data_IF_000380669108
#
_entry.id   IF_000380669108
#
_cell.length_a   1.000
_cell.length_b   1.000
_cell.length_c   1.000
_cell.angle_alpha   90.00
_cell.angle_beta   90.00
_cell.angle_gamma   90.00
#
_symmetry.space_group_name_H-M   'P 1'
#
loop_
_entity.id
_entity.type
_entity.pdbx_description
1 polymer ?
#
# COMPACT_ATOMS: atom_id res chain seq x y z
N UNK A 1 10.95 -19.09 30.83
CA UNK A 1 10.41 -18.79 29.51
C UNK A 1 9.23 -18.28 29.38
N UNK A 2 9.25 -16.89 30.46
CA UNK A 2 8.00 -16.20 30.36
C UNK A 2 7.04 -16.08 28.78
N UNK A 3 5.63 -16.48 28.48
CA UNK A 3 4.91 -16.13 27.64
C UNK A 3 4.40 -14.90 27.76
N UNK A 4 5.14 -13.96 27.14
CA UNK A 4 4.26 -12.66 27.39
C UNK A 4 2.94 -12.67 26.67
N UNK A 5 1.99 -12.21 27.16
CA UNK A 5 0.45 -12.34 26.64
C UNK A 5 0.46 -11.34 25.47
N UNK A 6 -0.10 -11.86 24.22
CA UNK A 6 -0.81 -10.96 23.37
C UNK A 6 -1.76 -9.91 24.04
N UNK A 7 -1.25 -8.58 23.38
CA UNK A 7 -2.07 -7.69 24.83
C UNK A 7 -3.47 -7.76 23.61
N UNK A 8 -4.43 -8.15 24.34
CA UNK A 8 -6.03 -7.59 23.36
C UNK A 8 -5.89 -6.62 22.62
N UNK A 9 -6.40 -6.13 21.34
CA UNK A 9 -6.43 -5.37 20.79
C UNK A 9 -7.78 -4.46 21.17
N UNK A 10 -8.23 -3.16 21.55
CA UNK A 10 -9.50 -2.66 21.28
C UNK A 10 -9.67 -3.29 20.38
N UNK A 11 -11.55 -3.22 20.43
CA UNK A 11 -12.47 -3.35 19.36
C UNK A 11 -12.31 -2.39 18.02
N UNK A 12 -12.20 -0.90 18.47
CA UNK A 12 -11.65 -0.29 17.24
C UNK A 12 -10.29 -0.83 16.43
N UNK A 13 -9.30 -0.87 17.10
CA UNK A 13 -7.63 -1.18 16.44
C UNK A 13 -8.18 -3.16 15.83
N UNK A 14 -9.03 -3.74 16.06
CA UNK A 14 -9.09 -5.26 15.59
C UNK A 14 -10.18 -4.64 14.37
N UNK A 15 -10.77 -3.67 14.42
CA UNK A 15 -11.67 -3.52 12.89
C UNK A 15 -10.56 -3.19 12.13
N UNK A 16 -9.87 -2.10 12.54
CA UNK A 16 -8.85 -1.58 11.64
C UNK A 16 -7.82 -2.39 10.90
N UNK A 17 -7.28 -3.75 11.98
CA UNK A 17 -6.18 -4.63 11.84
C UNK A 17 -7.35 -5.43 10.43
N UNK A 18 -8.56 -5.80 10.56
CA UNK A 18 -9.44 -6.35 9.75
C UNK A 18 -9.32 -5.99 8.54
N UNK A 19 -8.97 -4.47 8.16
CA UNK A 19 -9.57 -4.00 7.18
C UNK A 19 -8.14 -3.57 6.47
N UNK A 20 -7.44 -3.81 6.99
CA UNK A 20 -5.96 -3.58 6.19
C UNK A 20 -5.63 -4.54 5.11
N UNK A 21 -6.17 -6.19 5.20
CA UNK A 21 -5.53 -7.12 3.79
C UNK A 21 -6.30 -6.11 2.53
N UNK A 22 -8.01 -5.83 2.81
CA UNK A 22 -8.50 -5.42 1.63
C UNK A 22 -7.40 -4.42 0.87
N UNK A 23 -7.21 -3.03 1.98
CA UNK A 23 -6.56 -1.83 1.79
C UNK A 23 -5.02 -2.36 1.17
N UNK A 24 -4.27 -3.08 1.48
CA UNK A 24 -3.18 -3.45 0.68
C UNK A 24 -3.98 -4.37 -0.91
N UNK A 25 -4.44 -5.11 -0.80
CA UNK A 25 -5.29 -5.18 -1.76
C UNK A 25 -5.15 -4.57 -3.24
N UNK A 26 -5.98 -3.22 -2.52
CA UNK A 26 -6.27 -1.96 -3.71
C UNK A 26 -5.06 -1.16 -3.92
N UNK A 27 -4.46 -1.37 -2.68
CA UNK A 27 -3.14 -0.63 -3.39
C UNK A 27 -2.11 -1.47 -4.25
N UNK A 28 -2.47 -2.26 -3.91
CA UNK A 28 -1.62 -3.59 -5.30
C UNK A 28 -1.70 -3.44 -6.50
N UNK A 29 -3.39 -3.50 -6.46
CA UNK A 29 -3.84 -3.64 -8.16
C UNK A 29 -3.48 -2.04 -8.50
N UNK A 30 -3.53 -0.73 -7.77
CA UNK A 30 -3.65 0.44 -8.19
C UNK A 30 -1.94 0.13 -8.93
N UNK A 31 -1.06 -0.20 -7.75
CA UNK A 31 0.31 0.00 -8.34
C UNK A 31 0.90 -0.70 -9.92
N UNK A 32 -0.18 -1.72 -9.82
CA UNK A 32 -0.12 -2.75 -10.66
C UNK A 32 -0.27 -2.12 -12.66
N UNK A 33 -1.88 -1.18 -11.84
CA UNK A 33 -2.20 -0.80 -13.07
C UNK A 33 -1.46 0.61 -13.45
N UNK A 34 -0.93 1.20 -12.77
CA UNK A 34 0.06 2.23 -12.94
C UNK A 34 1.74 1.46 -13.52
N UNK A 35 2.21 0.53 -13.32
CA UNK A 35 3.19 0.06 -13.99
C UNK A 35 2.61 -0.69 -15.22
N UNK A 36 1.84 -1.15 -15.36
CA UNK A 36 0.82 -1.03 -16.62
C UNK A 36 1.23 -0.43 -17.48
N UNK A 37 0.25 0.83 -17.07
CA UNK A 37 0.74 2.13 -17.77
C UNK A 37 1.95 2.25 -18.37
N UNK A 38 2.68 2.16 -17.53
CA UNK A 38 4.84 2.92 -17.51
C UNK A 38 5.31 1.72 -18.21
N UNK A 39 4.81 0.64 -18.74
CA UNK A 39 5.00 -0.58 -19.66
C UNK A 39 4.95 -0.18 -21.46
N UNK A 40 3.67 0.51 -20.96
CA UNK A 40 3.16 1.27 -22.67
C UNK A 40 4.32 1.66 -23.43
N UNK A 41 4.82 0.60 -24.79
CA UNK A 41 5.88 1.81 -25.52
C UNK A 41 5.70 3.31 -25.78
N UNK A 42 4.22 3.69 -25.95
CA UNK A 42 4.12 4.86 -25.95
C UNK A 42 4.45 6.00 -24.67
N UNK A 43 4.51 5.27 -23.59
CA UNK A 43 3.86 6.26 -22.51
C UNK A 43 5.26 6.78 -22.32
N UNK A 44 6.46 6.99 -22.26
CA UNK A 44 7.46 7.84 -22.67
C UNK A 44 7.41 8.77 -23.88
N UNK A 45 6.81 8.61 -24.84
CA UNK A 45 6.34 9.50 -26.16
C UNK A 45 5.06 10.64 -25.26
N UNK A 46 4.61 10.79 -24.38
CA UNK A 46 3.48 11.70 -23.46
C UNK A 46 4.04 12.65 -23.46
N UNK A 47 3.41 13.96 -22.85
CA UNK A 47 3.76 15.54 -22.23
C UNK A 47 4.57 14.71 -20.92
N UNK A 48 5.87 15.85 -20.50
CA UNK A 48 6.49 15.08 -19.22
C UNK A 48 5.48 15.27 -18.07
N UNK A 49 4.42 16.58 -17.83
CA UNK A 49 4.23 16.64 -17.38
C UNK A 49 2.90 14.89 -16.59
N UNK A 50 2.52 14.30 -17.72
CA UNK A 50 1.32 12.99 -17.75
C UNK A 50 2.52 12.23 -17.50
N UNK A 51 3.80 11.66 -18.18
CA UNK A 51 4.84 10.74 -17.58
C UNK A 51 5.34 11.03 -15.64
N UNK A 52 5.47 12.48 -15.55
CA UNK A 52 5.92 13.02 -14.44
C UNK A 52 4.60 12.50 -13.21
N UNK A 53 3.28 12.89 -13.84
CA UNK A 53 2.24 12.56 -12.58
C UNK A 53 1.86 10.96 -12.68
N UNK A 54 2.15 10.07 -13.52
CA UNK A 54 1.98 9.00 -13.48
C UNK A 54 3.48 8.17 -12.56
N UNK A 55 4.38 8.36 -12.55
CA UNK A 55 5.58 8.35 -11.79
C UNK A 55 5.48 8.54 -10.60
N UNK A 56 5.04 9.69 -10.02
CA UNK A 56 4.64 10.10 -8.81
C UNK A 56 3.24 8.96 -8.37
N UNK A 57 2.38 9.48 -9.01
CA UNK A 57 1.77 8.05 -8.03
C UNK A 57 2.37 6.53 -8.17
N UNK A 58 2.77 6.29 -9.03
CA UNK A 58 3.68 4.82 -8.48
C UNK A 58 4.60 5.12 -6.87
N UNK A 59 4.75 6.22 -7.05
CA UNK A 59 5.90 6.36 -5.92
C UNK A 59 4.83 6.64 -4.48
N UNK A 60 4.18 7.34 -4.53
CA UNK A 60 3.00 7.58 -3.58
C UNK A 60 2.06 6.41 -3.19
N UNK A 61 1.75 5.28 -3.73
CA UNK A 61 1.29 4.14 -3.82
C UNK A 61 2.48 3.19 -3.29
N UNK A 62 3.73 2.93 -3.70
CA UNK A 62 4.35 2.49 -2.73
C UNK A 62 4.58 2.80 -0.96
N UNK A 63 4.79 4.13 -1.10
CA UNK A 63 4.81 4.50 0.27
C UNK A 63 3.84 4.48 1.14
N UNK A 64 2.31 4.36 0.62
CA UNK A 64 1.22 4.24 1.26
C UNK A 64 1.10 2.50 1.37
N UNK A 65 1.59 1.68 0.73
CA UNK A 65 1.38 0.19 1.00
C UNK A 65 2.53 0.06 1.98
N UNK A 66 4.34 0.42 1.59
CA UNK A 66 4.61 0.35 3.47
C UNK A 66 4.01 0.85 4.81
N UNK A 67 3.83 2.03 4.50
CA UNK A 67 3.07 2.57 5.74
C UNK A 67 2.07 1.38 6.56
N UNK A 68 0.85 1.05 5.64
CA UNK A 68 -0.22 0.30 5.69
C UNK A 68 0.31 -1.08 6.02
N UNK A 69 1.69 -2.25 5.44
CA UNK A 69 2.04 -3.02 5.99
C UNK A 69 2.67 -2.38 7.49
N UNK A 70 3.70 -1.20 7.43
CA UNK A 70 4.37 -1.19 8.84
C UNK A 70 3.17 -0.96 10.49
N UNK A 71 1.86 -0.84 9.24
CA UNK A 71 0.54 -0.89 10.50
C UNK A 71 0.06 -2.28 10.59
N UNK A 72 -0.19 -2.77 9.60
CA UNK A 72 -0.17 -4.00 10.22
C UNK A 72 0.62 -5.05 10.96
N UNK A 73 1.56 -4.59 10.58
CA UNK A 73 2.73 -5.39 11.75
C UNK A 73 2.44 -4.71 13.41
N UNK A 74 2.87 -3.43 13.61
CA UNK A 74 2.02 -3.11 14.85
C UNK A 74 1.01 -3.14 15.41
N UNK A 75 -0.10 -4.00 14.30
CA UNK A 75 -1.28 -4.43 15.27
C UNK A 75 -1.58 -6.17 15.41
N UNK A 76 -0.63 -6.74 14.92
CA UNK A 76 -0.60 -7.88 14.73
C UNK A 76 0.51 -8.44 16.14
N UNK A 77 1.08 -7.81 16.55
CA UNK A 77 2.27 -8.33 17.15
C UNK A 77 2.14 -7.98 18.66
#
# INVERSE_FOLDING_TARGET
DGIVPKKKLSYKLQRELDSIPAKIDDLETELNALHEQVSQVNFYQQSLEKTESVLAQITHVQEQLDAVLERWAELDS
#
